data_IF_174564086477
#
_entry.id   IF_174564086477
#
_cell.length_a   1.000
_cell.length_b   1.000
_cell.length_c   1.000
_cell.angle_alpha   90.00
_cell.angle_beta   90.00
_cell.angle_gamma   90.00
#
_symmetry.space_group_name_H-M   'P 1'
#
loop_
_entity.id
_entity.type
_entity.pdbx_description
1 polymer ?
#
# COMPACT_ATOMS: atom_id res chain seq x y z
N UNK A 1 15.96 -17.69 19.13
CA UNK A 1 14.59 -17.57 18.59
C UNK A 1 14.66 -16.36 18.38
N UNK A 2 15.24 -15.07 17.83
CA UNK A 2 15.01 -13.75 17.41
C UNK A 2 13.85 -13.94 16.47
N UNK A 3 12.81 -13.89 16.90
CA UNK A 3 11.22 -13.47 16.38
C UNK A 3 11.22 -12.02 15.98
N UNK A 4 11.49 -11.45 14.58
CA UNK A 4 11.92 -10.38 14.02
C UNK A 4 10.37 -9.71 15.09
N UNK A 5 10.72 -8.54 15.76
CA UNK A 5 9.49 -7.78 16.16
C UNK A 5 8.74 -7.67 15.29
N UNK A 6 7.32 -8.35 15.10
CA UNK A 6 6.19 -8.33 14.55
C UNK A 6 6.13 -6.99 15.11
N UNK A 7 6.43 -5.21 14.71
CA UNK A 7 6.08 -4.24 14.64
C UNK A 7 4.80 -4.80 14.47
N UNK A 8 3.54 -4.13 15.09
CA UNK A 8 2.15 -5.29 14.78
C UNK A 8 1.87 -4.12 13.56
N UNK A 9 1.44 -4.88 12.34
CA UNK A 9 0.59 -4.64 11.55
C UNK A 9 -0.14 -3.76 11.40
N UNK A 10 -0.84 -3.82 12.80
CA UNK A 10 -1.66 -2.78 13.20
C UNK A 10 -1.06 -1.24 13.70
N UNK A 11 0.14 -1.45 14.02
CA UNK A 11 1.28 -0.17 14.55
C UNK A 11 1.45 0.88 13.28
N UNK A 12 1.98 -0.41 12.23
CA UNK A 12 1.89 0.37 10.98
C UNK A 12 1.01 0.95 9.90
N UNK A 13 -0.34 0.16 10.24
CA UNK A 13 -1.55 0.98 9.66
C UNK A 13 -1.64 1.80 10.37
N UNK A 14 -1.57 2.17 12.15
CA UNK A 14 -1.99 3.48 12.54
C UNK A 14 -0.98 4.58 12.05
N UNK A 15 0.17 4.19 11.73
CA UNK A 15 1.31 5.23 11.26
C UNK A 15 1.65 5.63 10.21
N UNK A 16 0.64 4.70 8.96
CA UNK A 16 0.15 5.06 7.63
C UNK A 16 -0.95 5.84 7.69
N UNK A 17 -2.29 5.42 8.21
CA UNK A 17 -3.10 6.51 8.38
C UNK A 17 -2.44 7.69 9.02
N UNK A 18 -1.69 7.86 9.96
CA UNK A 18 -1.97 9.54 10.27
C UNK A 18 -1.08 10.10 9.57
N UNK A 19 0.09 9.26 8.57
CA UNK A 19 0.75 10.18 7.60
C UNK A 19 0.01 10.35 6.40
N UNK A 20 -1.45 9.56 6.55
CA UNK A 20 -2.30 9.98 5.22
C UNK A 20 -3.07 10.99 5.35
N UNK A 21 -3.72 11.45 7.16
CA UNK A 21 -3.77 12.66 7.47
C UNK A 21 -3.09 13.97 7.09
N UNK A 22 -1.92 13.40 7.33
CA UNK A 22 -0.69 14.56 7.83
C UNK A 22 -0.23 15.02 5.89
N UNK A 23 -0.15 14.25 5.18
CA UNK A 23 -0.23 13.97 3.75
C UNK A 23 -0.82 13.45 2.98
N UNK A 24 -2.56 14.12 2.67
CA UNK A 24 -3.34 13.34 1.69
C UNK A 24 -2.58 13.11 0.41
N UNK A 25 -2.67 11.97 -0.33
CA UNK A 25 -2.44 11.82 -1.60
C UNK A 25 -0.96 11.20 -2.11
N UNK A 26 -0.35 10.52 -1.08
CA UNK A 26 0.98 10.39 -1.43
C UNK A 26 1.12 8.71 -1.79
N UNK A 27 1.47 8.59 -2.81
CA UNK A 27 1.28 7.15 -3.43
C UNK A 27 2.21 6.23 -2.89
N UNK A 28 2.91 6.60 -2.32
CA UNK A 28 4.04 5.26 -1.82
C UNK A 28 3.18 5.16 -0.04
N UNK A 29 2.58 6.13 0.60
CA UNK A 29 1.92 5.71 1.80
C UNK A 29 0.76 4.59 1.42
N UNK A 30 0.02 4.93 0.12
CA UNK A 30 -1.09 3.84 -0.30
C UNK A 30 -0.54 2.58 -0.50
N UNK A 31 0.56 2.65 -1.43
CA UNK A 31 1.13 1.54 -1.46
C UNK A 31 1.80 0.80 -0.17
N UNK A 32 1.98 1.18 1.08
CA UNK A 32 2.52 0.42 2.38
C UNK A 32 1.15 0.16 2.82
N UNK A 33 0.05 0.70 3.15
CA UNK A 33 -1.69 0.50 3.41
C UNK A 33 -1.61 -1.15 2.91
N UNK A 34 -2.02 -0.86 1.61
CA UNK A 34 -2.48 -1.83 0.87
C UNK A 34 -1.50 -3.41 1.20
N UNK A 35 -0.05 -2.95 1.41
CA UNK A 35 1.27 -3.87 1.76
C UNK A 35 0.69 -4.77 3.70
N UNK A 36 0.33 -4.00 4.10
CA UNK A 36 0.15 -3.97 5.68
C UNK A 36 -1.42 -4.51 5.68
N UNK A 37 -2.04 -4.59 5.23
CA UNK A 37 -2.97 -5.09 4.88
C UNK A 37 -3.31 -6.12 4.43
N UNK A 38 -2.38 -6.50 2.85
CA UNK A 38 -2.22 -7.47 2.37
C UNK A 38 -1.74 -8.58 3.77
N UNK A 39 -0.51 -8.23 4.38
CA UNK A 39 0.32 -8.94 5.18
C UNK A 39 -1.28 -8.91 6.44
N UNK A 40 -1.89 -8.01 6.82
CA UNK A 40 -2.73 -8.81 7.73
C UNK A 40 -3.55 -9.79 7.41
N UNK A 41 -3.83 -9.86 5.99
CA UNK A 41 -5.53 -11.11 5.46
C UNK A 41 -6.24 -10.56 4.93
N UNK A 42 -6.14 -8.75 5.52
CA UNK A 42 -7.43 -8.23 4.90
C UNK A 42 -7.38 -7.82 3.10
N UNK A 43 -7.47 -8.51 2.66
CA UNK A 43 -7.31 -8.24 0.51
C UNK A 43 -8.09 -7.72 0.19
N UNK A 44 -9.58 -7.92 0.98
CA UNK A 44 -10.43 -6.63 0.35
C UNK A 44 -10.00 -5.16 0.28
N UNK A 45 -9.66 -4.94 1.52
CA UNK A 45 -9.12 -3.47 2.10
C UNK A 45 -7.69 -2.63 1.33
N UNK A 46 -6.59 -3.86 1.22
CA UNK A 46 -5.55 -3.99 0.30
C UNK A 46 -5.84 -3.96 -1.09
N UNK A 47 -6.57 -4.56 -1.74
CA UNK A 47 -7.36 -4.30 -3.07
C UNK A 47 -7.90 -2.57 -3.12
N UNK A 48 -8.37 -2.14 -2.49
CA UNK A 48 -8.63 -0.39 -2.56
C UNK A 48 -7.62 0.27 -2.44
N UNK A 49 -6.90 -0.12 -1.76
CA UNK A 49 -5.77 0.89 -1.06
C UNK A 49 -4.72 0.92 -2.46
N UNK A 50 -4.20 -0.45 -2.77
CA UNK A 50 -3.74 -0.78 -4.31
C UNK A 50 -4.35 -0.23 -5.41
N UNK A 51 -5.67 -0.17 -5.47
CA UNK A 51 -6.32 0.60 -7.10
C UNK A 51 -5.93 2.22 -6.91
N UNK A 52 -6.48 2.46 -5.38
CA UNK A 52 -5.77 4.17 -5.01
C UNK A 52 -4.59 4.82 -5.30
N UNK A 53 -3.38 3.43 -4.92
CA UNK A 53 -2.20 3.91 -5.38
C UNK A 53 -1.83 3.58 -6.79
N UNK A 54 -2.38 2.71 -7.75
CA UNK A 54 -1.92 2.41 -8.98
C UNK A 54 -3.21 3.88 -9.98
N UNK A 55 -3.78 4.25 -9.23
CA UNK A 55 -4.57 5.63 -9.86
C UNK A 55 -3.84 6.85 -9.81
N UNK A 56 -3.55 7.14 -7.93
CA UNK A 56 -2.94 8.54 -7.52
C UNK A 56 -1.72 8.28 -8.90
N UNK A 57 -1.95 9.87 -9.19
CA UNK A 57 -0.74 10.14 -9.94
C UNK A 57 -0.32 9.51 -11.25
N UNK A 58 -1.64 9.51 -12.03
CA UNK A 58 -1.51 9.80 -13.65
C UNK A 58 -1.46 11.41 -13.87
N UNK A 59 -0.54 12.23 -13.40
CA UNK A 59 0.11 13.40 -13.66
C UNK A 59 1.25 12.84 -14.06
N UNK A 60 2.27 13.34 -15.16
CA UNK A 60 3.36 12.76 -15.67
C UNK A 60 5.04 12.78 -15.23
N UNK A 61 4.79 13.47 -14.45
CA UNK A 61 6.47 14.30 -13.65
C UNK A 61 7.20 13.30 -13.31
N UNK A 62 6.94 12.73 -12.43
CA UNK A 62 7.68 12.25 -11.20
C UNK A 62 8.16 10.66 -11.63
N UNK A 63 9.07 10.77 -11.74
CA UNK A 63 9.78 8.73 -12.40
C UNK A 63 9.95 8.16 -10.68
N UNK A 64 9.64 8.57 -9.97
CA UNK A 64 9.43 7.99 -8.55
C UNK A 64 7.91 7.18 -8.12
N UNK A 65 7.51 8.26 -8.23
CA UNK A 65 5.98 7.62 -8.50
C UNK A 65 5.72 6.28 -9.39
N UNK A 66 6.11 6.63 -10.74
CA UNK A 66 6.02 5.06 -11.57
C UNK A 66 6.18 4.09 -11.42
N UNK A 67 7.35 3.98 -9.99
CA UNK A 67 7.88 2.77 -9.67
C UNK A 67 7.05 2.37 -8.33
N UNK A 68 6.34 2.78 -8.34
CA UNK A 68 5.27 2.52 -6.61
C UNK A 68 3.88 2.41 -7.35
N UNK A 69 4.20 3.20 -8.54
CA UNK A 69 2.22 2.61 -9.00
C UNK A 69 2.21 1.32 -9.61
N UNK A 70 3.84 1.05 -10.28
CA UNK A 70 4.10 -0.42 -11.23
C UNK A 70 3.85 -1.66 -9.98
N UNK A 71 4.37 -1.55 -8.69
CA UNK A 71 4.60 -1.98 -7.74
C UNK A 71 2.93 -2.54 -7.10
N UNK A 72 2.12 -1.45 -7.22
CA UNK A 72 0.98 -1.54 -6.81
C UNK A 72 0.26 -2.73 -7.65
N UNK A 73 0.05 -2.10 -9.01
CA UNK A 73 -0.05 -3.15 -10.01
C UNK A 73 0.42 -4.22 -10.14
N UNK A 74 1.66 -4.52 -9.69
CA UNK A 74 1.93 -5.88 -10.09
C UNK A 74 1.39 -6.46 -8.64
N UNK A 75 1.31 -6.21 -7.36
CA UNK A 75 0.51 -7.00 -5.93
C UNK A 75 -0.98 -6.99 -6.15
N UNK A 76 -1.96 -6.26 -7.16
CA UNK A 76 -3.03 -6.03 -7.65
C UNK A 76 -3.17 -7.27 -8.63
N UNK A 77 -2.47 -7.73 -9.16
CA UNK A 77 -2.06 -8.59 -10.51
C UNK A 77 -1.36 -10.57 -9.76
N UNK A 78 -1.46 -10.12 -8.06
CA UNK A 78 -1.41 -11.61 -7.26
C UNK A 78 -2.82 -12.11 -7.52
N UNK A 79 -2.96 -13.61 -7.72
CA UNK A 79 -3.44 -14.35 -7.24
C UNK A 79 -4.51 -14.58 -6.23
N UNK A 80 -4.35 -14.14 -5.08
CA UNK A 80 -4.97 -13.39 -4.08
C UNK A 80 -6.09 -12.38 -3.96
N UNK A 81 -5.87 -11.67 -4.91
CA UNK A 81 -6.93 -10.51 -5.74
C UNK A 81 -7.39 -10.69 -6.71
N UNK A 82 -7.19 -11.82 -7.62
CA UNK A 82 -8.13 -12.24 -8.01
C UNK A 82 -9.21 -13.50 -8.28
N UNK A 83 -9.54 -13.66 -7.45
CA UNK A 83 -10.20 -14.45 -6.58
C UNK A 83 -11.47 -14.23 -6.24
#
# INVERSE_FOLDING_TARGET
MGSLPRVSLDAALKDLLDAEQLRPGITENRLYLGRVLYAKGDYAEAKKWLIEAAKATCDEDESVEREHIRAAREMLQLKVFQK
#
